data_IF_808612921617
#
_entry.id   IF_808612921617
#
_cell.length_a   1.000
_cell.length_b   1.000
_cell.length_c   1.000
_cell.angle_alpha   90.00
_cell.angle_beta   90.00
_cell.angle_gamma   90.00
#
_symmetry.space_group_name_H-M   'P 1'
#
loop_
_entity.id
_entity.type
_entity.pdbx_description
1 polymer ?
#
# COMPACT_ATOMS: atom_id res chain seq x y z
N UNK A 1 89.90 -40.77 -18.72
CA UNK A 1 89.61 -39.75 -19.64
C UNK A 1 88.16 -40.02 -19.79
N UNK A 2 87.32 -38.28 -19.00
CA UNK A 2 86.04 -38.41 -18.73
C UNK A 2 85.27 -37.93 -19.62
N UNK A 3 83.44 -38.32 -20.05
CA UNK A 3 83.23 -37.89 -20.86
C UNK A 3 81.96 -37.15 -20.02
N UNK A 4 81.27 -35.95 -20.16
CA UNK A 4 80.39 -35.33 -19.35
C UNK A 4 79.18 -35.61 -20.51
N UNK A 5 78.22 -36.36 -20.52
CA UNK A 5 76.32 -35.88 -21.11
C UNK A 5 75.95 -34.93 -20.25
N UNK A 6 75.33 -33.79 -21.45
CA UNK A 6 74.81 -32.75 -20.83
C UNK A 6 73.68 -33.18 -20.79
N UNK A 7 72.92 -33.65 -20.22
CA UNK A 7 70.78 -33.91 -20.60
C UNK A 7 70.49 -32.41 -20.42
N UNK A 8 69.62 -31.73 -21.36
CA UNK A 8 68.84 -30.34 -21.67
C UNK A 8 67.32 -31.22 -21.44
N UNK A 9 67.00 -30.77 -19.77
CA UNK A 9 65.52 -30.88 -19.44
C UNK A 9 64.96 -30.00 -20.09
N UNK A 10 63.77 -30.20 -20.97
CA UNK A 10 62.78 -29.31 -21.24
C UNK A 10 61.75 -29.23 -20.00
N UNK A 11 61.25 -27.99 -19.30
CA UNK A 11 60.71 -27.64 -18.46
C UNK A 11 59.25 -27.20 -19.32
N UNK A 12 58.19 -28.10 -19.04
CA UNK A 12 56.59 -28.07 -19.20
C UNK A 12 56.42 -27.35 -18.71
N UNK A 13 55.56 -25.68 -18.61
CA UNK A 13 55.14 -24.59 -17.96
C UNK A 13 53.57 -25.25 -17.88
N UNK A 14 53.18 -25.82 -17.41
CA UNK A 14 51.79 -25.63 -17.27
C UNK A 14 51.16 -24.72 -16.64
N UNK A 15 50.66 -23.69 -17.39
CA UNK A 15 49.66 -22.51 -16.81
C UNK A 15 48.60 -22.71 -16.70
N UNK A 16 48.17 -22.72 -15.16
CA UNK A 16 47.22 -22.55 -14.65
C UNK A 16 46.46 -21.58 -14.74
N UNK A 17 45.36 -21.47 -15.46
CA UNK A 17 44.42 -20.53 -15.99
C UNK A 17 43.10 -20.63 -14.87
N UNK A 18 43.04 -20.28 -13.74
CA UNK A 18 42.36 -19.94 -12.80
C UNK A 18 40.95 -19.06 -12.97
N UNK A 19 39.85 -19.37 -13.79
CA UNK A 19 38.74 -19.08 -13.90
C UNK A 19 38.00 -18.77 -13.00
N UNK A 20 38.44 -16.83 -12.35
CA UNK A 20 37.60 -16.68 -11.61
C UNK A 20 35.80 -16.25 -12.06
N UNK A 21 35.24 -17.10 -11.87
CA UNK A 21 33.44 -17.20 -12.03
C UNK A 21 33.10 -16.88 -10.48
N UNK A 22 33.02 -14.91 -11.22
CA UNK A 22 32.74 -14.24 -10.49
C UNK A 22 31.40 -14.36 -10.12
N UNK A 23 30.86 -15.18 -9.03
CA UNK A 23 29.63 -15.47 -8.36
C UNK A 23 28.76 -14.49 -8.26
N UNK A 24 28.03 -13.50 -9.13
CA UNK A 24 27.50 -12.28 -8.83
C UNK A 24 26.20 -12.71 -7.63
N UNK A 25 26.87 -12.74 -6.26
CA UNK A 25 25.68 -12.76 -5.66
C UNK A 25 24.45 -11.80 -5.53
N UNK A 26 23.84 -12.11 -5.89
CA UNK A 26 21.92 -11.97 -6.01
C UNK A 26 21.88 -11.60 -4.97
N UNK A 27 21.47 -10.45 -4.14
CA UNK A 27 21.66 -9.91 -3.11
C UNK A 27 20.05 -10.54 -3.03
N UNK A 28 19.82 -11.55 -2.32
CA UNK A 28 18.65 -12.46 -1.81
C UNK A 28 17.69 -11.06 -1.15
N UNK A 29 16.51 -11.03 -1.25
CA UNK A 29 15.49 -10.62 -0.71
C UNK A 29 15.55 -11.10 0.95
N UNK A 30 15.59 -9.90 1.99
CA UNK A 30 15.42 -10.23 3.18
C UNK A 30 14.36 -10.06 3.59
N UNK A 31 13.80 -11.67 3.01
CA UNK A 31 11.59 -12.18 3.74
C UNK A 31 12.16 -12.98 4.37
N UNK A 32 10.81 -12.87 5.17
CA UNK A 32 10.53 -13.75 6.92
C UNK A 32 11.34 -14.91 5.99
N UNK A 33 10.31 -15.49 5.40
CA UNK A 33 11.07 -17.45 4.55
C UNK A 33 11.23 -16.94 3.03
N UNK A 34 12.37 -17.66 3.11
CA UNK A 34 13.52 -17.68 1.69
C UNK A 34 12.50 -17.91 0.76
N UNK A 35 12.29 -17.55 -0.38
CA UNK A 35 11.49 -17.51 -1.39
C UNK A 35 10.09 -17.48 -1.40
N UNK A 36 9.53 -16.51 -0.75
CA UNK A 36 8.13 -16.06 -0.27
C UNK A 36 8.19 -14.79 0.12
N UNK A 37 7.00 -13.70 -0.48
CA UNK A 37 7.31 -12.64 0.20
C UNK A 37 5.49 -12.51 0.42
N UNK A 38 5.61 -12.76 1.80
CA UNK A 38 3.97 -12.24 3.02
C UNK A 38 3.54 -10.90 2.95
N UNK A 39 2.18 -10.76 2.32
CA UNK A 39 2.21 -9.49 2.50
C UNK A 39 0.94 -9.42 3.36
N UNK A 40 0.56 -7.90 3.96
CA UNK A 40 -0.58 -8.18 5.17
C UNK A 40 -1.52 -7.02 4.10
N UNK A 41 -2.76 -7.35 4.29
CA UNK A 41 -3.32 -6.57 3.71
C UNK A 41 -4.87 -6.39 4.97
N UNK A 42 -5.89 -5.39 4.84
CA UNK A 42 -7.18 -5.62 5.02
C UNK A 42 -8.10 -6.19 4.11
N UNK A 43 -8.59 -7.28 3.70
CA UNK A 43 -9.08 -8.25 2.69
C UNK A 43 -10.93 -7.54 2.86
N UNK A 44 -11.34 -6.59 2.85
CA UNK A 44 -12.50 -6.28 3.30
C UNK A 44 -12.43 -4.60 2.35
N UNK A 45 -11.45 -4.27 1.51
CA UNK A 45 -11.81 -2.86 0.96
C UNK A 45 -11.47 -2.73 -0.26
N UNK A 46 -12.58 -3.32 -0.79
CA UNK A 46 -12.67 -3.22 -2.67
C UNK A 46 -13.02 -1.52 -3.10
N UNK A 47 -11.88 -1.34 -4.32
CA UNK A 47 -11.46 -2.42 -5.59
C UNK A 47 -10.11 -2.63 -4.90
N UNK A 48 -9.64 -2.39 -3.83
CA UNK A 48 -7.86 -2.40 -3.34
C UNK A 48 -7.37 -3.88 -3.12
N UNK A 49 -8.78 -4.71 -1.80
CA UNK A 49 -8.79 -5.78 -1.77
C UNK A 49 -9.91 -6.53 -1.14
N UNK A 50 -10.47 -7.86 -1.61
CA UNK A 50 -11.48 -8.46 -0.89
C UNK A 50 -11.51 -10.10 -1.57
N UNK A 51 -12.28 -10.87 -0.52
CA UNK A 51 -12.37 -12.29 -1.10
C UNK A 51 -13.61 -11.79 -2.10
N UNK A 52 -13.34 -13.00 -3.16
CA UNK A 52 -14.06 -13.79 -4.22
C UNK A 52 -13.95 -15.38 -3.82
N UNK A 53 -14.81 -15.89 -2.90
CA UNK A 53 -14.73 -17.46 -2.16
C UNK A 53 -13.76 -17.08 -1.84
N UNK A 54 -12.86 -18.30 -1.81
CA UNK A 54 -11.12 -18.39 -1.03
C UNK A 54 -10.47 -17.40 -1.99
N UNK A 55 -10.59 -16.76 -2.69
CA UNK A 55 -9.40 -16.22 -3.27
C UNK A 55 -9.38 -14.63 -3.16
N UNK A 56 -8.38 -14.10 -2.96
CA UNK A 56 -8.37 -12.83 -2.75
C UNK A 56 -7.80 -11.99 -4.16
N UNK A 57 -8.47 -11.27 -4.37
CA UNK A 57 -8.85 -10.34 -5.26
C UNK A 57 -8.91 -9.44 -5.32
N UNK A 58 -8.24 -8.17 -5.98
CA UNK A 58 -8.17 -6.51 -6.21
C UNK A 58 -7.40 -5.91 -6.70
N UNK A 59 -6.77 -4.52 -6.46
CA UNK A 59 -5.56 -3.99 -7.23
C UNK A 59 -4.42 -4.71 -6.50
N UNK A 60 -4.34 -4.29 -5.35
CA UNK A 60 -3.01 -4.54 -4.04
C UNK A 60 -2.41 -6.42 -4.30
N UNK A 61 -3.72 -7.24 -4.66
CA UNK A 61 -3.29 -8.22 -4.79
C UNK A 61 -2.51 -8.72 -5.75
N UNK A 62 -2.80 -7.55 -6.96
CA UNK A 62 -2.58 -8.45 -8.31
C UNK A 62 -1.17 -7.63 -8.34
N UNK A 63 -0.81 -6.31 -7.86
CA UNK A 63 0.03 -5.62 -8.09
C UNK A 63 1.05 -6.33 -7.14
N UNK A 64 0.88 -6.62 -6.05
CA UNK A 64 1.95 -7.49 -5.15
C UNK A 64 2.37 -8.72 -5.91
N UNK A 65 1.18 -9.45 -6.37
CA UNK A 65 1.67 -11.04 -7.89
C UNK A 65 2.66 -10.43 -8.56
N UNK A 66 2.51 -9.02 -9.36
CA UNK A 66 3.78 -8.80 -10.39
C UNK A 66 4.93 -7.96 -9.45
N UNK A 67 4.95 -7.93 -8.58
CA UNK A 67 6.29 -6.76 -7.85
C UNK A 67 7.15 -8.50 -7.45
N UNK A 68 6.15 -9.43 -6.83
CA UNK A 68 6.46 -10.69 -6.16
C UNK A 68 7.29 -11.38 -7.64
N UNK A 69 6.75 -11.33 -8.41
CA UNK A 69 7.07 -12.39 -9.85
C UNK A 69 8.35 -11.66 -10.35
N UNK A 70 8.96 -10.15 -10.38
CA UNK A 70 9.81 -9.64 -10.60
C UNK A 70 10.82 -9.75 -9.95
N UNK A 71 10.84 -10.30 -8.28
CA UNK A 71 11.43 -10.60 -7.72
C UNK A 71 11.92 -12.00 -6.64
N UNK A 72 11.23 -12.61 -8.00
CA UNK A 72 11.24 -14.40 -8.08
C UNK A 72 10.76 -14.48 -6.70
N UNK A 73 10.06 -13.85 -5.89
CA UNK A 73 9.31 -14.49 -4.99
C UNK A 73 7.54 -14.95 -5.03
N UNK A 74 7.32 -16.27 -4.25
CA UNK A 74 6.18 -16.10 -4.42
C UNK A 74 5.02 -15.59 -2.99
N UNK A 75 4.21 -14.73 -3.63
CA UNK A 75 3.48 -14.12 -2.60
C UNK A 75 2.06 -14.99 -1.81
N UNK A 76 2.18 -14.39 -0.59
CA UNK A 76 0.86 -15.11 -0.49
C UNK A 76 0.12 -13.56 0.80
N UNK A 77 -1.16 -13.62 1.20
CA UNK A 77 -2.12 -13.04 1.64
C UNK A 77 -2.10 -13.04 3.50
N UNK A 78 -1.76 -12.18 4.10
CA UNK A 78 -2.19 -12.20 5.54
C UNK A 78 -3.27 -11.10 5.56
N UNK A 79 -4.27 -11.65 6.24
CA UNK A 79 -5.33 -10.53 6.53
C UNK A 79 -5.33 -9.89 8.06
N UNK A 80 -5.32 -8.76 7.97
CA UNK A 80 -4.69 -8.22 9.11
C UNK A 80 -5.66 -6.72 9.37
N UNK A 81 -5.79 -6.54 10.52
CA UNK A 81 -6.92 -5.10 10.75
C UNK A 81 -6.03 -4.11 10.28
N UNK A 82 -6.52 -2.96 9.50
CA UNK A 82 -5.97 -2.10 9.23
C UNK A 82 -4.97 -1.27 10.33
N UNK A 83 -5.31 -0.92 11.65
CA UNK A 83 -4.75 -0.40 13.15
C UNK A 83 -3.67 -0.88 12.85
N UNK A 84 -3.51 -2.35 12.68
CA UNK A 84 -2.58 -3.30 12.86
C UNK A 84 -1.32 -3.33 11.74
N UNK A 85 -1.88 -3.29 10.84
CA UNK A 85 -1.01 -3.71 9.53
C UNK A 85 0.71 -3.10 9.60
N UNK A 86 0.60 -1.86 9.81
CA UNK A 86 2.30 -1.08 9.75
C UNK A 86 3.16 -1.26 11.16
N UNK A 87 2.47 -1.96 12.52
CA UNK A 87 2.88 -2.35 13.57
C UNK A 87 3.30 -4.11 13.83
N UNK A 88 2.62 -4.30 12.51
CA UNK A 88 3.01 -5.70 12.29
C UNK A 88 4.33 -6.08 11.54
N UNK A 89 4.46 -5.22 10.72
CA UNK A 89 6.44 -5.04 10.26
C UNK A 89 7.16 -4.94 11.33
N UNK A 90 7.02 -4.21 12.14
CA UNK A 90 8.21 -3.81 13.42
C UNK A 90 8.06 -4.88 13.88
N UNK A 91 7.03 -5.79 14.38
CA UNK A 91 7.17 -7.17 14.56
C UNK A 91 7.59 -8.23 13.81
N UNK A 92 7.52 -7.93 12.95
CA UNK A 92 8.42 -9.40 11.70
C UNK A 92 7.39 -10.34 11.49
N UNK A 93 5.82 -10.05 11.55
CA UNK A 93 4.76 -10.76 11.26
C UNK A 93 4.54 -10.71 10.03
N UNK A 94 5.01 -10.11 8.92
CA UNK A 94 4.73 -9.77 7.83
C UNK A 94 5.71 -9.24 6.82
N UNK A 95 6.27 -9.04 5.46
CA UNK A 95 7.52 -8.68 4.73
C UNK A 95 6.80 -7.56 4.13
N UNK A 96 5.86 -7.29 3.88
CA UNK A 96 5.40 -6.02 3.24
C UNK A 96 3.89 -5.90 3.77
N UNK A 97 3.01 -4.84 3.49
CA UNK A 97 2.13 -3.63 3.71
C UNK A 97 2.00 -3.19 2.23
N UNK A 98 0.96 -3.70 2.03
CA UNK A 98 -0.02 -2.83 0.19
C UNK A 98 -1.11 -3.61 0.55
N UNK A 99 -2.12 -2.30 1.07
CA UNK A 99 -3.63 -2.14 1.20
C UNK A 99 -4.05 -0.61 1.15
N UNK A 100 -3.98 -0.13 0.40
CA UNK A 100 -4.42 1.18 -0.05
C UNK A 100 -3.84 2.38 1.19
N UNK A 101 -2.77 2.21 1.43
CA UNK A 101 -2.22 2.73 2.57
C UNK A 101 -1.35 3.82 2.29
N UNK A 102 -2.27 4.68 2.55
CA UNK A 102 -1.34 6.35 2.83
C UNK A 102 -0.08 6.69 3.57
N UNK A 103 0.88 6.81 2.47
CA UNK A 103 2.01 7.53 3.33
C UNK A 103 2.29 8.75 4.06
N UNK A 104 2.39 8.66 5.21
CA UNK A 104 2.49 9.55 6.46
C UNK A 104 3.55 9.53 7.15
N UNK A 105 3.74 11.14 7.89
CA UNK A 105 5.40 10.94 8.38
C UNK A 105 5.52 9.61 9.65
N UNK A 106 4.36 9.79 10.39
CA UNK A 106 4.06 8.81 11.64
C UNK A 106 4.19 7.32 11.27
N UNK A 107 3.92 7.06 10.16
CA UNK A 107 3.97 5.60 9.54
C UNK A 107 5.50 5.37 9.17
N UNK A 108 6.36 6.43 8.76
CA UNK A 108 7.32 6.41 8.32
C UNK A 108 8.44 6.47 9.15
N UNK A 109 8.06 6.58 11.08
CA UNK A 109 9.13 6.87 12.11
C UNK A 109 8.65 4.96 12.65
N UNK A 110 8.34 4.08 11.84
CA UNK A 110 8.55 2.60 11.97
C UNK A 110 8.31 1.64 11.11
N UNK A 111 8.51 2.44 9.32
CA UNK A 111 8.37 1.59 8.46
C UNK A 111 8.69 2.74 7.57
N UNK A 112 9.79 2.18 6.48
CA UNK A 112 9.68 2.67 4.92
C UNK A 112 8.75 2.36 3.85
N UNK A 113 8.48 3.23 3.21
CA UNK A 113 7.74 3.20 2.10
C UNK A 113 8.24 3.39 0.66
N UNK A 114 7.82 2.78 -0.41
CA UNK A 114 7.90 3.00 -2.19
C UNK A 114 6.68 3.60 -1.70
N UNK A 115 6.44 4.80 -2.80
CA UNK A 115 5.24 5.28 -3.32
C UNK A 115 4.85 4.64 -4.20
N UNK A 116 3.47 4.13 -5.06
CA UNK A 116 2.93 3.60 -6.15
C UNK A 116 1.48 4.55 -6.57
N UNK A 117 1.05 5.14 -5.95
CA UNK A 117 -0.29 6.08 -6.55
C UNK A 117 -0.65 7.23 -6.02
N UNK A 118 -1.10 8.49 -6.35
CA UNK A 118 -1.41 9.74 -5.36
C UNK A 118 -3.14 9.30 -5.52
N UNK A 119 -3.51 9.84 -4.73
CA UNK A 119 -5.25 9.88 -4.65
C UNK A 119 -5.93 10.52 -3.68
N UNK A 120 -6.80 10.70 -3.16
CA UNK A 120 -7.82 11.67 -2.10
C UNK A 120 -8.77 10.63 -1.77
N UNK A 121 -9.15 11.05 -0.38
CA UNK A 121 -10.43 10.84 -0.01
C UNK A 121 -11.94 11.28 -0.78
N UNK A 122 -12.88 10.73 -0.65
CA UNK A 122 -14.35 10.95 -1.09
C UNK A 122 -15.08 11.29 -0.13
N UNK A 123 -15.60 12.09 0.34
CA UNK A 123 -17.01 12.78 0.97
C UNK A 123 -17.99 11.26 1.12
N UNK A 124 -18.07 10.43 1.44
CA UNK A 124 -19.82 9.61 1.17
C UNK A 124 -20.73 10.29 2.62
N UNK A 125 -21.80 10.47 2.21
CA UNK A 125 -22.96 10.95 2.67
C UNK A 125 -24.52 9.57 2.42
N UNK A 126 -24.93 9.93 3.72
CA UNK A 126 -26.31 9.09 3.20
C UNK A 126 -27.53 9.81 2.29
N UNK A 127 -28.21 9.40 1.11
CA UNK A 127 -28.46 10.31 0.13
C UNK A 127 -29.57 11.42 0.85
N UNK A 128 -30.23 11.23 1.52
CA UNK A 128 -31.73 12.01 2.49
C UNK A 128 -30.61 12.60 3.48
N UNK A 129 -29.39 12.53 3.63
CA UNK A 129 -28.45 13.30 4.66
C UNK A 129 -27.81 14.89 4.50
N UNK A 130 -27.30 14.90 5.10
CA UNK A 130 -26.41 16.23 5.30
C UNK A 130 -25.44 15.76 4.04
N UNK A 131 -24.76 16.32 2.84
CA UNK A 131 -24.23 16.64 1.74
C UNK A 131 -22.78 17.51 2.12
N UNK A 132 -21.89 17.23 2.97
CA UNK A 132 -20.75 17.67 2.72
C UNK A 132 -20.39 17.54 1.17
N UNK A 133 -19.74 18.93 0.85
CA UNK A 133 -18.68 18.93 -0.37
C UNK A 133 -17.46 19.00 -0.21
N UNK A 134 -16.94 19.63 0.82
CA UNK A 134 -15.41 19.66 0.97
C UNK A 134 -15.34 19.61 2.43
N UNK A 135 -14.03 19.52 2.62
CA UNK A 135 -13.54 19.00 3.73
C UNK A 135 -14.06 19.99 5.02
N UNK A 136 -14.24 21.64 4.92
CA UNK A 136 -14.29 22.25 5.41
C UNK A 136 -16.19 22.73 6.31
N UNK A 137 -17.54 21.54 5.31
CA UNK A 137 -18.85 21.01 5.24
C UNK A 137 -18.70 20.41 6.34
N UNK A 138 -17.32 19.48 7.11
CA UNK A 138 -17.40 18.86 7.89
C UNK A 138 -17.88 19.19 9.63
N UNK A 139 -17.58 20.62 9.65
CA UNK A 139 -17.70 21.39 11.06
C UNK A 139 -19.00 20.92 11.52
N UNK A 140 -19.03 20.44 13.02
CA UNK A 140 -20.47 20.33 13.22
C UNK A 140 -21.04 18.71 12.83
N UNK A 141 -20.53 17.93 11.86
CA UNK A 141 -20.87 16.85 11.42
C UNK A 141 -20.44 15.67 12.22
N UNK A 142 -21.27 14.57 11.84
CA UNK A 142 -20.56 13.13 12.69
C UNK A 142 -20.11 12.67 11.89
N UNK A 143 -18.71 12.23 11.47
CA UNK A 143 -17.92 11.58 10.54
C UNK A 143 -17.66 10.00 11.11
N UNK A 144 -17.92 8.91 10.47
CA UNK A 144 -17.36 7.91 11.03
C UNK A 144 -15.86 7.55 9.72
N UNK A 145 -15.38 7.37 10.64
CA UNK A 145 -13.62 6.69 10.20
C UNK A 145 -13.93 5.10 10.31
N UNK A 146 -12.77 4.72 9.58
CA UNK A 146 -12.17 3.52 9.99
C UNK A 146 -10.43 3.41 11.49
N UNK A 147 -10.66 2.79 12.14
CA UNK A 147 -9.35 3.29 12.93
C UNK A 147 -7.58 2.95 12.40
N UNK A 148 -7.30 3.98 12.63
CA UNK A 148 -5.80 3.61 12.58
C UNK A 148 -5.90 4.68 10.79
N UNK A 149 -7.04 5.13 10.56
CA UNK A 149 -6.79 6.01 9.38
C UNK A 149 -5.81 7.58 9.41
N UNK A 150 -5.42 8.13 8.50
CA UNK A 150 -4.32 9.21 8.71
C UNK A 150 -5.37 10.08 8.70
N UNK A 151 -6.80 10.26 8.67
CA UNK A 151 -8.07 11.14 8.41
C UNK A 151 -8.29 10.82 9.65
N UNK A 152 -8.10 10.69 10.89
CA UNK A 152 -8.81 11.16 12.25
C UNK A 152 -7.93 12.38 12.67
N UNK A 153 -6.80 12.39 12.25
CA UNK A 153 -5.32 13.21 12.66
C UNK A 153 -6.07 14.73 11.79
N UNK A 154 -6.47 14.58 10.85
CA UNK A 154 -6.56 15.93 9.71
C UNK A 154 -7.95 16.39 9.95
N UNK A 155 -8.89 15.69 10.39
CA UNK A 155 -10.34 16.25 11.34
C UNK A 155 -10.44 16.63 12.69
N UNK A 156 -9.09 16.16 13.36
CA UNK A 156 -8.95 16.95 14.72
C UNK A 156 -8.50 18.58 14.47
N UNK A 157 -7.45 18.35 13.58
CA UNK A 157 -6.69 19.36 13.17
C UNK A 157 -7.74 20.60 12.57
N UNK A 158 -8.61 20.26 11.33
CA UNK A 158 -9.58 20.91 10.91
C UNK A 158 -10.33 21.46 12.04
N UNK A 159 -10.89 20.77 13.07
CA UNK A 159 -11.90 21.06 14.26
C UNK A 159 -10.76 21.95 14.77
N UNK A 160 -10.00 22.16 15.14
CA UNK A 160 -9.26 22.97 16.34
C UNK A 160 -8.56 24.83 14.84
N UNK A 161 -8.18 24.20 14.05
CA UNK A 161 -7.43 25.49 13.33
C UNK A 161 -8.19 25.97 11.80
N UNK A 162 -9.70 25.48 12.10
CA UNK A 162 -10.61 25.54 11.25
C UNK A 162 -12.09 26.10 11.53
N UNK A 163 -12.20 24.72 12.14
CA UNK A 163 -13.68 24.96 12.65
C UNK A 163 -14.50 26.52 14.06
N UNK A 164 -12.94 26.11 15.10
CA UNK A 164 -13.35 26.72 16.23
C UNK A 164 -12.55 27.97 15.99
N UNK A 165 -12.08 28.59 14.96
CA UNK A 165 -11.60 29.68 15.14
C UNK A 165 -12.71 30.76 14.08
N UNK A 166 -13.92 30.09 13.37
CA UNK A 166 -15.18 30.48 12.83
C UNK A 166 -16.46 30.31 13.96
N UNK A 167 -15.91 30.11 15.19
CA UNK A 167 -17.26 29.89 15.90
C UNK A 167 -18.03 28.48 15.61
N UNK A 168 -17.63 27.88 14.63
CA UNK A 168 -18.33 26.20 14.25
C UNK A 168 -18.05 25.13 15.08
N UNK A 169 -19.01 24.55 15.29
CA UNK A 169 -18.85 23.28 16.11
C UNK A 169 -17.60 22.31 15.50
N UNK A 170 -16.90 21.52 16.30
CA UNK A 170 -15.94 20.62 16.20
C UNK A 170 -16.43 19.47 15.24
N UNK A 171 -15.74 18.86 14.50
CA UNK A 171 -15.64 17.58 13.85
C UNK A 171 -16.00 16.68 15.00
N UNK A 172 -17.49 15.45 14.81
CA UNK A 172 -17.54 14.42 15.75
C UNK A 172 -17.30 13.18 14.97
N UNK A 173 -16.13 12.77 15.70
CA UNK A 173 -15.07 11.72 14.86
C UNK A 173 -15.72 10.43 16.07
N UNK A 174 -16.07 9.21 14.71
CA UNK A 174 -16.80 7.99 15.45
C UNK A 174 -15.82 6.94 14.78
N UNK A 175 -14.60 6.25 14.80
CA UNK A 175 -14.14 4.59 14.73
C UNK A 175 -14.83 3.53 14.96
N UNK A 176 -14.38 2.86 13.77
CA UNK A 176 -14.92 1.61 13.32
C UNK A 176 -13.64 0.56 13.24
N UNK A 177 -13.94 -0.51 13.86
CA UNK A 177 -13.03 -1.95 13.42
C UNK A 177 -12.82 -1.83 11.49
N UNK A 178 -13.61 -1.32 11.04
CA UNK A 178 -13.40 -1.75 9.13
C UNK A 178 -14.12 -0.72 8.63
N UNK A 179 -13.83 -0.52 7.61
CA UNK A 179 -14.63 0.38 6.47
C UNK A 179 -15.87 0.05 6.17
N UNK A 180 -16.56 -1.61 5.92
CA UNK A 180 -17.67 -1.93 5.70
C UNK A 180 -18.75 -1.67 7.12
N UNK A 181 -18.02 -1.73 8.35
CA UNK A 181 -18.81 -1.12 9.47
C UNK A 181 -19.31 0.33 9.14
N UNK A 182 -18.03 1.13 8.99
CA UNK A 182 -18.17 2.48 8.89
C UNK A 182 -19.18 2.86 7.99
N UNK A 183 -19.55 1.98 6.72
CA UNK A 183 -20.57 1.93 5.72
C UNK A 183 -21.63 1.80 6.31
N UNK A 184 -21.76 0.94 7.05
CA UNK A 184 -22.98 0.11 7.78
C UNK A 184 -23.83 1.04 8.63
N UNK A 185 -22.61 2.35 9.69
CA UNK A 185 -23.16 3.45 10.20
C UNK A 185 -23.64 4.08 10.02
N UNK A 186 -23.30 4.38 8.59
CA UNK A 186 -23.82 5.17 7.65
C UNK A 186 -25.14 5.11 7.26
N UNK A 187 -25.40 3.96 6.87
CA UNK A 187 -26.65 3.99 5.67
C UNK A 187 -27.96 3.40 7.08
N UNK A 188 -27.14 3.10 8.05
CA UNK A 188 -28.05 3.17 9.79
C UNK A 188 -28.26 4.77 10.33
N UNK A 189 -27.90 5.32 9.69
CA UNK A 189 -27.53 7.21 10.53
C UNK A 189 -27.20 7.41 11.78
N UNK A 190 -26.59 6.48 12.01
CA UNK A 190 -25.58 6.60 13.28
C UNK A 190 -24.33 7.39 12.99
N UNK A 191 -23.74 8.21 12.12
CA UNK A 191 -22.65 8.93 11.15
C UNK A 191 -23.79 9.36 9.97
N UNK A 192 -23.12 10.31 9.93
CA UNK A 192 -23.76 11.43 9.12
C UNK A 192 -23.40 11.99 7.35
N UNK A 193 -21.64 11.30 7.77
CA UNK A 193 -20.88 11.36 6.81
C UNK A 193 -19.77 10.20 7.15
N UNK A 194 -18.96 9.79 5.50
CA UNK A 194 -17.34 9.15 6.10
C UNK A 194 -16.52 9.41 4.96
N UNK A 195 -15.45 9.14 4.91
CA UNK A 195 -14.39 9.63 4.05
C UNK A 195 -13.43 8.33 3.74
N UNK A 196 -13.37 7.95 2.19
CA UNK A 196 -12.70 6.56 2.27
C UNK A 196 -11.71 6.90 0.75
N UNK A 197 -11.02 6.24 0.38
CA UNK A 197 -9.81 6.18 -0.44
C UNK A 197 -10.95 6.25 -1.80
N UNK A 198 -10.94 7.15 -3.03
CA UNK A 198 -11.71 7.61 -3.53
C UNK A 198 -12.36 6.16 -4.53
N UNK A 199 -11.47 5.23 -5.23
CA UNK A 199 -11.78 4.28 -5.58
C UNK A 199 -12.73 3.11 -4.57
N UNK A 200 -12.06 2.74 -3.35
CA UNK A 200 -13.60 2.28 -2.72
C UNK A 200 -14.57 2.90 -2.09
N UNK A 201 -14.39 4.57 -1.88
CA UNK A 201 -16.03 5.27 -1.95
C UNK A 201 -16.46 4.94 -2.90
N UNK A 202 -16.10 4.72 -4.22
CA UNK A 202 -17.14 4.48 -5.43
C UNK A 202 -17.64 3.28 -5.15
N UNK A 203 -16.83 2.49 -5.02
CA UNK A 203 -17.21 0.78 -4.56
C UNK A 203 -18.19 0.71 -3.37
N UNK A 204 -18.06 1.55 -2.59
CA UNK A 204 -19.41 1.10 -1.28
C UNK A 204 -20.34 2.18 -1.71
N UNK A 205 -20.62 2.71 -2.08
CA UNK A 205 -21.43 3.58 -2.84
C UNK A 205 -22.25 3.22 -3.92
N UNK A 206 -21.59 2.58 -4.80
CA UNK A 206 -22.14 1.02 -5.97
C UNK A 206 -22.93 0.42 -5.45
N UNK A 207 -22.44 -0.44 -4.28
CA UNK A 207 -22.97 -1.31 -2.98
C UNK A 207 -23.81 -1.07 -2.01
N UNK A 208 -24.88 -0.03 -2.26
CA UNK A 208 -25.38 0.50 -0.95
C UNK A 208 -26.66 0.64 -1.93
N UNK A 209 -26.95 0.23 -2.98
CA UNK A 209 -28.33 0.40 -3.74
C UNK A 209 -28.66 1.67 -3.43
N UNK A 210 -28.35 2.66 -3.40
CA UNK A 210 -28.30 4.24 -4.02
C UNK A 210 -28.79 4.89 -2.43
N UNK A 211 -28.21 4.42 -1.50
CA UNK A 211 -28.43 4.70 0.07
C UNK A 211 -27.34 5.38 0.90
N UNK A 212 -26.10 5.29 -0.04
CA UNK A 212 -24.75 6.26 -0.30
C UNK A 212 -24.63 6.88 -1.06
N UNK A 213 -23.68 7.90 -1.10
CA UNK A 213 -24.20 9.26 -2.57
C UNK A 213 -22.40 9.72 -2.16
N UNK A 214 -21.48 9.57 -3.30
CA UNK A 214 -20.71 10.23 -3.15
C UNK A 214 -20.97 11.87 -2.98
N UNK A 215 -20.74 12.61 -2.12
CA UNK A 215 -20.92 14.26 -1.53
C UNK A 215 -20.02 15.47 -2.39
N UNK A 216 -18.95 14.67 -2.08
CA UNK A 216 -17.39 15.54 -2.44
C UNK A 216 -17.52 15.56 -4.07
N UNK A 217 -17.70 16.61 -5.07
CA UNK A 217 -17.16 16.58 -6.20
C UNK A 217 -15.86 16.38 -7.23
N UNK A 218 -14.69 16.93 -5.61
CA UNK A 218 -13.55 16.55 -5.41
C UNK A 218 -12.69 15.48 -4.73
N UNK A 219 -12.19 15.10 -4.63
CA UNK A 219 -11.50 13.87 -3.68
C UNK A 219 -10.70 15.68 -2.91
N UNK A 220 -10.89 14.53 -1.27
CA UNK A 220 -10.37 15.85 -0.41
C UNK A 220 -9.02 15.47 0.03
N UNK A 221 -8.28 15.90 0.89
CA UNK A 221 -6.84 15.21 1.31
C UNK A 221 -6.13 14.67 0.85
N UNK A 222 -5.66 15.19 -0.38
CA UNK A 222 -4.56 13.99 -1.42
C UNK A 222 -3.54 13.69 -0.58
N UNK A 223 -3.05 12.23 -1.07
CA UNK A 223 -2.18 11.87 0.01
C UNK A 223 -1.55 10.74 -1.20
N UNK A 224 -0.74 10.22 -1.08
CA UNK A 224 0.20 9.25 -1.79
C UNK A 224 0.33 7.41 -1.33
N UNK A 225 -0.16 6.68 -1.51
CA UNK A 225 -0.30 5.34 -1.11
C UNK A 225 1.04 4.63 -1.52
N UNK A 226 1.23 3.40 -0.55
CA UNK A 226 2.85 3.32 -0.53
C UNK A 226 2.66 1.89 -0.19
N UNK A 227 3.64 0.95 -0.73
CA UNK A 227 4.31 -0.25 -0.43
C UNK A 227 5.34 -0.28 1.01
N UNK A 228 4.76 -0.99 1.94
CA UNK A 228 5.72 -0.57 3.12
C UNK A 228 6.41 -2.19 3.55
N UNK A 229 7.61 -1.37 4.18
CA UNK A 229 8.47 -2.48 4.68
C UNK A 229 8.76 -2.40 5.79
N UNK A 230 9.45 -3.24 6.80
CA UNK A 230 10.20 -3.03 8.14
C UNK A 230 11.26 -2.03 7.78
N UNK A 231 11.17 -0.99 9.20
CA UNK A 231 12.25 0.11 8.43
C UNK A 231 13.45 -0.57 8.46
N UNK A 232 14.62 0.34 7.61
CA UNK A 232 15.71 -0.50 7.95
C UNK A 232 16.42 -1.40 6.87
N UNK A 233 14.99 -1.61 6.12
CA UNK A 233 14.87 -3.48 5.42
C UNK A 233 15.00 -2.69 3.81
N UNK A 234 15.85 -1.89 3.51
CA UNK A 234 16.67 -1.88 2.56
C UNK A 234 17.22 -2.44 1.36
N UNK A 235 17.57 -3.72 1.33
CA UNK A 235 17.67 -4.45 0.48
C UNK A 235 16.22 -5.33 -0.08
N UNK A 236 15.12 -5.21 0.67
CA UNK A 236 13.79 -5.93 0.30
C UNK A 236 12.87 -4.42 -0.59
N UNK A 237 13.51 -3.18 -0.10
CA UNK A 237 12.88 -2.02 -0.55
C UNK A 237 13.23 -1.73 -1.64
N UNK A 238 14.58 -1.91 -2.23
CA UNK A 238 15.71 -1.58 -3.68
C UNK A 238 14.93 -2.44 -4.75
N UNK A 239 14.23 -3.65 -3.73
CA UNK A 239 13.87 -4.59 -4.87
C UNK A 239 12.56 -4.47 -5.43
N UNK A 240 11.30 -3.86 -4.45
CA UNK A 240 10.43 -3.24 -5.01
C UNK A 240 10.46 -2.08 -5.75
N UNK A 241 11.64 -1.22 -5.77
CA UNK A 241 11.64 -0.49 -6.38
C UNK A 241 11.93 -0.68 -7.59
N UNK A 242 12.98 -1.71 -7.92
CA UNK A 242 13.31 -2.51 -9.15
C UNK A 242 12.40 -3.13 -10.02
N UNK A 243 10.97 -3.95 -9.02
CA UNK A 243 10.37 -4.67 -9.82
C UNK A 243 8.90 -3.53 -10.09
N UNK A 244 9.03 -2.43 -9.64
CA UNK A 244 8.12 -1.18 -9.91
C UNK A 244 8.40 -0.61 -11.42
N UNK A 245 9.76 -0.52 -11.26
CA UNK A 245 10.12 0.39 -12.52
C UNK A 245 9.95 -0.98 -13.83
N UNK A 246 10.34 -2.01 -13.26
CA UNK A 246 9.82 -3.34 -14.56
C UNK A 246 9.25 -2.94 -14.87
N UNK A 247 7.76 -3.31 -14.42
CA UNK A 247 6.48 -3.48 -14.32
C UNK A 247 6.06 -2.11 -15.50
N UNK A 248 6.04 -1.14 -14.93
CA UNK A 248 5.97 0.42 -15.38
C UNK A 248 6.75 0.33 -16.58
N UNK A 249 8.15 -0.13 -16.97
CA UNK A 249 8.50 -0.04 -18.15
C UNK A 249 7.69 -1.00 -19.32
N UNK A 250 7.05 -1.97 -19.24
CA UNK A 250 5.95 -3.04 -19.41
C UNK A 250 5.04 -2.66 -19.87
N UNK A 251 4.41 -2.01 -19.07
CA UNK A 251 2.96 -1.09 -19.21
C UNK A 251 1.90 -1.70 -18.20
N UNK A 252 2.64 -2.95 -17.49
CA UNK A 252 1.55 -3.89 -17.10
C UNK A 252 0.71 -2.85 -15.64
N UNK A 253 1.52 -2.19 -15.11
CA UNK A 253 1.03 -1.01 -13.85
C UNK A 253 0.14 -0.18 -14.92
N UNK A 254 0.02 0.62 -15.66
CA UNK A 254 -0.78 1.34 -16.16
C UNK A 254 -1.87 0.47 -16.72
N UNK A 255 -1.77 -0.89 -16.82
CA UNK A 255 -3.47 -1.85 -17.65
C UNK A 255 -4.02 -1.79 -15.86
N UNK A 256 -2.92 -2.32 -15.11
CA UNK A 256 -3.62 -2.67 -13.45
C UNK A 256 -4.27 -1.61 -13.19
N UNK A 257 -4.12 -0.08 -13.59
CA UNK A 257 -4.78 1.27 -12.92
C UNK A 257 -5.87 1.05 -13.39
N UNK A 258 -5.85 0.79 -15.26
CA UNK A 258 -7.22 1.15 -16.14
C UNK A 258 -8.24 -0.15 -15.75
N UNK A 259 -7.41 -1.14 -15.21
CA UNK A 259 -8.66 -2.29 -14.93
C UNK A 259 -9.27 -1.79 -13.76
N UNK A 260 -8.95 -1.45 -13.06
CA UNK A 260 -9.31 -0.72 -11.67
C UNK A 260 -10.28 0.60 -11.43
N UNK A 261 -9.73 1.29 -12.78
CA UNK A 261 -10.27 2.87 -12.90
C UNK A 261 -10.11 3.34 -11.93
N UNK A 262 -8.54 3.56 -11.48
CA UNK A 262 -8.23 4.05 -10.57
C UNK A 262 -6.79 5.00 -11.27
N UNK A 263 -7.66 5.25 -12.36
CA UNK A 263 -6.53 6.44 -13.15
C UNK A 263 -6.82 7.85 -12.87
N UNK A 264 -7.65 8.31 -12.13
CA UNK A 264 -7.39 9.83 -11.23
C UNK A 264 -6.03 9.82 -10.28
N UNK A 265 -5.66 8.78 -9.91
CA UNK A 265 -5.19 7.97 -8.79
C UNK A 265 -3.61 7.87 -8.74
N UNK A 266 -3.15 7.86 -10.25
CA UNK A 266 -1.67 7.49 -10.92
C UNK A 266 -0.49 8.57 -10.54
N UNK A 267 0.46 8.22 -9.89
CA UNK A 267 1.44 9.36 -9.74
C UNK A 267 2.17 9.20 -11.13
N UNK A 268 2.37 10.29 -12.01
CA UNK A 268 3.04 10.79 -12.86
C UNK A 268 4.57 10.64 -12.75
#
# INVERSE_FOLDING_TARGET
MSKFSTTRQLGLGLTLATLLLGAAHQAQAQTLAPGALKVAMEISYPPFESYEGDKVVGFDPELSALLAREMKLKPSFADTKFASLVLGLGGGQHDAVISGLYVTPERLTIADAMPYATTGALIMAGKDGVQPKTENDLCGVKVGLEAGTSWVKKLKILSTEYCAPKGLPAVEVSEFPTAPEVSQALMSKNIQAQLEVAGAAMAFAAKSNGRIVISSPNPVYLQTLGVYVKKGNTVLMKQFESAMAAIRKTGEYDALIKKYDLTPVAVK
#
